data_IF_937119289523
#
_entry.id   IF_937119289523
#
_cell.length_a   1.000
_cell.length_b   1.000
_cell.length_c   1.000
_cell.angle_alpha   90.00
_cell.angle_beta   90.00
_cell.angle_gamma   90.00
#
_symmetry.space_group_name_H-M   'P 1'
#
loop_
_entity.id
_entity.type
_entity.pdbx_description
1 polymer ?
#
# COMPACT_ATOMS: atom_id res chain seq x y z
N UNK A 1 6.64 -14.59 6.50
CA UNK A 1 7.56 -13.56 7.02
C UNK A 1 6.63 -12.48 7.45
N UNK A 2 6.86 -11.11 8.43
CA UNK A 2 5.82 -10.33 8.55
C UNK A 2 5.22 -10.03 7.82
N UNK A 3 3.59 -8.56 7.72
CA UNK A 3 2.82 -8.61 7.85
C UNK A 3 3.09 -7.11 8.08
N UNK A 4 3.74 -6.05 7.26
CA UNK A 4 3.31 -4.58 7.27
C UNK A 4 2.58 -3.90 6.40
N UNK A 5 1.93 -2.95 6.63
CA UNK A 5 0.52 -1.88 6.00
C UNK A 5 0.93 -0.67 6.24
N UNK A 6 0.80 0.30 5.50
CA UNK A 6 0.79 1.59 5.75
C UNK A 6 -1.28 1.55 5.49
N UNK A 7 -1.53 2.63 5.63
CA UNK A 7 -3.30 3.25 5.87
C UNK A 7 -3.50 4.79 5.83
N UNK A 8 -4.20 5.02 5.11
CA UNK A 8 -4.63 6.22 4.75
C UNK A 8 -5.44 6.64 6.20
N UNK A 9 -6.18 8.14 6.33
CA UNK A 9 -6.78 8.20 7.08
C UNK A 9 -8.55 7.60 7.05
N UNK A 10 -8.40 8.09 5.51
CA UNK A 10 -10.06 7.47 4.72
C UNK A 10 -9.62 6.43 4.11
N UNK A 11 -8.50 5.33 4.95
CA UNK A 11 -9.17 4.00 4.93
C UNK A 11 -10.18 3.14 5.55
N UNK A 12 -11.12 2.36 4.87
CA UNK A 12 -12.33 1.90 5.77
C UNK A 12 -11.81 1.02 7.04
N UNK A 13 -12.55 1.02 8.00
CA UNK A 13 -12.40 0.64 9.16
C UNK A 13 -12.25 -1.40 8.75
N UNK A 14 -11.11 -1.64 9.26
CA UNK A 14 -11.29 -3.27 8.78
C UNK A 14 -11.95 -4.08 10.05
N UNK A 15 -12.65 -5.15 9.38
CA UNK A 15 -13.19 -6.23 10.20
C UNK A 15 -12.51 -6.72 11.04
N UNK A 16 -13.21 -7.03 12.06
CA UNK A 16 -12.60 -7.94 13.57
C UNK A 16 -11.86 -9.63 13.08
N UNK A 17 -13.08 -10.36 11.72
CA UNK A 17 -12.25 -11.31 11.28
C UNK A 17 -11.02 -11.54 10.22
N UNK A 18 -10.74 -9.83 9.33
CA UNK A 18 -9.08 -10.10 8.83
C UNK A 18 -8.35 -9.25 10.07
N UNK A 19 -8.50 -8.96 11.11
CA UNK A 19 -7.68 -8.42 12.03
C UNK A 19 -7.32 -9.96 12.90
N UNK A 20 -8.19 -10.64 12.81
CA UNK A 20 -7.60 -12.32 13.27
C UNK A 20 -6.41 -13.04 12.65
N UNK A 21 -7.40 -12.84 11.05
CA UNK A 21 -6.57 -13.68 9.86
C UNK A 21 -5.29 -12.76 10.17
N UNK A 22 -4.64 -12.04 9.68
CA UNK A 22 -3.21 -11.00 10.04
C UNK A 22 -2.89 -11.55 11.46
N UNK A 23 -3.35 -11.64 12.34
CA UNK A 23 -2.76 -12.01 13.54
C UNK A 23 -2.25 -13.65 13.29
N UNK A 24 -3.31 -14.65 12.87
CA UNK A 24 -2.94 -15.62 12.63
C UNK A 24 -1.89 -16.11 12.05
N UNK A 25 -1.56 -15.50 11.27
CA UNK A 25 -0.35 -15.91 10.26
C UNK A 25 1.14 -15.07 11.10
N UNK A 26 0.87 -14.05 11.90
CA UNK A 26 1.60 -13.04 12.10
C UNK A 26 1.86 -12.83 14.00
N UNK A 27 1.76 -13.80 14.88
CA UNK A 27 0.97 -14.00 16.42
C UNK A 27 2.48 -13.14 17.09
N UNK A 28 3.88 -12.82 16.74
CA UNK A 28 4.73 -12.77 17.45
C UNK A 28 5.23 -11.18 17.85
N UNK A 29 4.43 -10.16 17.32
CA UNK A 29 4.73 -8.85 18.21
C UNK A 29 3.73 -7.89 16.88
N UNK A 30 2.92 -7.06 17.41
CA UNK A 30 2.04 -6.01 16.58
C UNK A 30 3.17 -4.74 16.99
N UNK A 31 2.99 -3.66 15.89
CA UNK A 31 3.06 -2.32 16.39
C UNK A 31 2.32 -1.29 15.30
N UNK A 32 1.83 -0.18 15.85
CA UNK A 32 1.95 1.01 15.01
C UNK A 32 2.69 2.48 15.00
N UNK A 33 2.79 3.43 14.02
CA UNK A 33 3.10 3.81 14.16
C UNK A 33 2.03 5.48 13.46
N UNK A 34 1.87 6.39 14.03
CA UNK A 34 1.26 7.89 13.51
C UNK A 34 1.81 8.65 13.80
N UNK A 35 0.92 10.00 13.20
CA UNK A 35 1.53 11.67 13.79
C UNK A 35 0.22 11.61 14.21
N UNK A 36 0.05 12.33 15.90
CA UNK A 36 -0.66 13.01 15.80
C UNK A 36 -0.27 14.15 16.99
N UNK A 37 -0.97 15.54 16.86
CA UNK A 37 -0.68 16.58 18.04
C UNK A 37 0.62 17.29 17.18
N UNK A 38 1.23 16.90 16.11
CA UNK A 38 2.64 17.34 15.47
C UNK A 38 3.82 16.45 16.62
N UNK A 39 3.00 15.14 16.94
CA UNK A 39 4.17 13.89 18.12
C UNK A 39 3.87 12.71 17.22
N UNK A 40 5.57 12.24 16.68
CA UNK A 40 5.48 10.77 16.34
C UNK A 40 4.83 9.81 17.37
N UNK A 41 3.37 9.11 17.57
CA UNK A 41 3.24 8.52 18.28
C UNK A 41 3.87 6.90 17.99
N UNK A 42 4.05 6.07 19.10
CA UNK A 42 4.29 4.35 18.73
C UNK A 42 3.92 3.31 19.78
N UNK A 43 3.20 2.42 19.52
CA UNK A 43 2.55 1.80 20.12
C UNK A 43 3.14 0.31 19.63
N UNK A 44 3.46 -0.79 20.65
CA UNK A 44 3.69 -1.85 21.10
C UNK A 44 2.78 -2.78 21.69
N UNK A 45 2.77 -4.12 20.84
CA UNK A 45 2.53 -5.09 21.86
C UNK A 45 2.99 -6.29 21.67
N UNK A 46 3.21 -7.15 22.43
CA UNK A 46 3.24 -8.74 21.86
C UNK A 46 1.91 -9.36 22.80
N UNK A 47 1.31 -9.84 21.72
CA UNK A 47 -0.13 -10.42 21.57
C UNK A 47 -0.17 -11.67 22.19
N UNK A 48 -0.77 -12.14 22.94
CA UNK A 48 -1.01 -13.30 23.48
C UNK A 48 -3.03 -14.34 22.59
N UNK A 49 -3.40 -13.28 22.15
CA UNK A 49 -4.50 -13.19 21.67
C UNK A 49 -4.79 -12.01 20.47
N UNK A 50 -5.67 -12.71 19.65
CA UNK A 50 -5.84 -11.91 18.68
C UNK A 50 -7.00 -10.55 18.99
N UNK A 51 -7.41 -10.76 20.09
CA UNK A 51 -8.08 -9.41 21.15
C UNK A 51 -6.85 -8.30 21.33
N UNK A 52 -5.88 -9.11 21.40
CA UNK A 52 -4.62 -7.50 22.09
C UNK A 52 -3.80 -7.54 20.78
N UNK A 53 -4.38 -7.51 19.60
CA UNK A 53 -3.88 -7.07 17.90
C UNK A 53 -5.14 -6.30 17.78
N UNK A 54 -6.22 -6.73 17.60
CA UNK A 54 -7.83 -5.81 17.33
C UNK A 54 -7.62 -4.77 18.15
N UNK A 55 -7.31 -4.72 19.43
CA UNK A 55 -7.52 -3.48 20.85
C UNK A 55 -6.29 -2.51 20.24
N UNK A 56 -4.90 -2.99 20.00
CA UNK A 56 -4.24 -2.28 19.16
C UNK A 56 -4.65 -1.32 18.04
N UNK A 57 -5.11 -2.06 17.29
CA UNK A 57 -5.87 -1.73 15.86
C UNK A 57 -6.50 -0.43 16.43
N UNK A 58 -7.91 -0.79 16.74
CA UNK A 58 -8.80 0.18 17.12
C UNK A 58 -8.79 1.74 17.84
N UNK A 59 -7.42 1.00 19.01
CA UNK A 59 -7.27 2.10 19.52
C UNK A 59 -6.20 3.63 19.04
N UNK A 60 -5.39 2.52 18.17
CA UNK A 60 -4.53 3.36 17.41
C UNK A 60 -4.22 3.08 15.64
N UNK A 61 -4.89 2.54 15.58
CA UNK A 61 -4.76 2.48 13.65
C UNK A 61 -6.23 2.95 13.27
N UNK A 62 -7.03 2.39 13.98
CA UNK A 62 -8.75 2.77 12.93
C UNK A 62 -8.77 4.22 12.81
N UNK A 63 -9.64 4.40 11.54
CA UNK A 63 -9.33 5.99 11.06
C UNK A 63 -8.12 7.24 10.70
N UNK A 64 -7.19 6.77 11.31
CA UNK A 64 -5.21 7.15 11.29
C UNK A 64 -4.73 7.25 9.78
N UNK A 65 -4.11 8.03 9.58
CA UNK A 65 -2.90 8.02 8.66
C UNK A 65 -1.97 7.37 9.55
N UNK A 66 -1.81 5.89 9.31
CA UNK A 66 -0.20 5.52 9.93
C UNK A 66 0.17 4.13 9.65
N UNK A 67 1.51 3.60 10.31
CA UNK A 67 2.12 2.23 9.22
C UNK A 67 1.68 1.11 10.70
N UNK A 68 1.75 0.22 10.17
CA UNK A 68 0.84 -0.75 11.43
C UNK A 68 1.98 -2.25 10.90
N UNK A 69 2.91 -2.69 11.67
CA UNK A 69 3.56 -4.06 11.50
C UNK A 69 3.38 -5.07 12.18
N UNK A 70 2.99 -5.94 11.90
CA UNK A 70 2.37 -7.68 12.71
C UNK A 70 3.89 -8.52 11.92
N UNK A 71 4.51 -9.25 13.28
CA UNK A 71 5.63 -9.43 13.09
C UNK A 71 5.58 -11.39 13.16
N UNK A 72 6.10 -12.08 12.75
CA UNK A 72 6.53 -12.51 12.64
C UNK A 72 8.05 -14.01 13.14
N UNK A 73 8.06 -14.24 13.84
CA UNK A 73 9.50 -13.91 14.22
C UNK A 73 10.40 -15.18 13.49
N UNK A 74 11.41 -14.21 12.65
CA UNK A 74 12.61 -14.85 11.97
C UNK A 74 13.86 -14.86 12.77
N UNK A 75 14.37 -13.71 13.84
CA UNK A 75 15.46 -14.09 14.25
C UNK A 75 14.57 -12.85 15.46
N UNK A 76 15.81 -13.06 16.33
CA UNK A 76 15.70 -12.10 17.77
C UNK A 76 14.95 -12.62 18.50
N UNK A 77 14.79 -12.67 19.71
CA UNK A 77 13.50 -12.79 20.71
C UNK A 77 12.12 -12.28 20.41
N UNK A 78 10.69 -12.98 21.07
CA UNK A 78 9.72 -12.52 21.42
C UNK A 78 9.55 -11.35 22.36
N UNK A 79 9.92 -10.34 22.29
CA UNK A 79 9.65 -9.41 22.89
C UNK A 79 9.51 -7.77 22.48
N UNK A 80 9.01 -7.26 23.38
CA UNK A 80 8.43 -5.27 22.77
C UNK A 80 10.12 -4.93 22.12
N UNK A 81 11.02 -5.35 22.73
CA UNK A 81 11.98 -4.78 21.86
C UNK A 81 12.59 -4.84 20.80
N UNK A 82 12.67 -5.89 20.29
CA UNK A 82 12.41 -6.89 19.01
C UNK A 82 11.03 -6.23 17.74
N UNK A 83 10.21 -5.67 18.39
CA UNK A 83 9.09 -5.96 17.78
C UNK A 83 9.08 -4.56 16.68
N UNK A 84 8.76 -4.40 15.92
CA UNK A 84 8.88 -3.10 15.15
C UNK A 84 7.61 -2.20 15.54
N UNK A 85 7.15 -0.91 15.44
CA UNK A 85 8.52 0.34 14.71
C UNK A 85 9.91 0.15 15.52
N UNK A 86 11.08 0.55 14.71
CA UNK A 86 12.13 1.13 15.21
C UNK A 86 12.43 2.25 15.39
N UNK A 87 13.27 2.45 16.03
CA UNK A 87 13.86 3.98 16.71
C UNK A 87 14.61 4.00 15.67
N UNK A 88 14.97 4.70 14.63
CA UNK A 88 16.08 5.32 13.99
C UNK A 88 16.52 6.76 14.56
N UNK A 89 16.28 7.33 14.75
CA UNK A 89 16.43 8.63 15.80
C UNK A 89 15.22 9.09 16.68
N UNK A 90 15.65 9.48 17.90
CA UNK A 90 14.67 9.79 19.30
C UNK A 90 14.41 11.64 18.68
N UNK A 91 13.35 11.87 19.68
CA UNK A 91 13.03 13.33 19.75
C UNK A 91 13.96 14.42 19.88
N UNK A 92 15.19 13.69 20.26
CA UNK A 92 16.31 14.84 20.99
C UNK A 92 17.30 14.80 19.73
N UNK A 93 17.21 14.05 18.78
CA UNK A 93 18.31 14.51 17.52
C UNK A 93 17.26 15.96 16.49
N UNK A 94 18.26 16.84 16.17
CA UNK A 94 18.43 18.00 15.54
C UNK A 94 16.93 18.01 14.69
N UNK A 95 16.50 17.19 14.03
CA UNK A 95 16.24 17.03 12.50
C UNK A 95 14.48 16.03 13.43
N UNK A 96 14.38 16.05 14.53
CA UNK A 96 13.10 15.33 15.56
C UNK A 96 13.45 13.50 14.93
N UNK A 97 12.51 13.05 15.60
CA UNK A 97 12.05 11.51 15.57
C UNK A 97 12.01 11.07 14.25
N UNK A 98 12.88 9.63 14.02
CA UNK A 98 12.45 9.13 12.85
C UNK A 98 12.47 7.78 13.27
N UNK A 99 11.13 7.01 12.68
CA UNK A 99 11.05 5.31 13.50
C UNK A 99 10.80 4.60 11.90
N UNK A 100 10.77 3.00 11.80
CA UNK A 100 11.03 2.61 10.82
C UNK A 100 10.35 1.08 11.21
N UNK A 101 9.96 0.62 10.10
CA UNK A 101 9.11 -0.95 10.22
C UNK A 101 10.09 -1.61 8.79
N UNK A 102 9.90 -2.81 9.03
CA UNK A 102 10.72 -3.77 8.11
C UNK A 102 10.02 -4.69 7.73
N UNK A 103 9.99 -5.50 6.44
CA UNK A 103 9.38 -6.22 6.16
C UNK A 103 10.26 -7.10 5.45
N UNK A 104 11.11 -8.28 6.17
CA UNK A 104 11.89 -9.56 4.96
C UNK A 104 13.18 -9.65 6.18
N UNK A 105 13.91 -10.04 5.55
CA UNK A 105 15.12 -10.50 6.29
C UNK A 105 16.72 -9.97 5.31
N UNK A 106 17.15 -8.94 6.10
CA UNK A 106 18.19 -8.29 5.92
C UNK A 106 19.40 -9.34 5.37
N UNK A 107 20.27 -9.06 4.63
CA UNK A 107 21.26 -10.01 4.14
C UNK A 107 22.46 -9.96 4.99
N UNK A 108 22.53 -8.17 5.83
CA UNK A 108 23.29 -7.86 6.96
C UNK A 108 23.38 -8.72 7.91
N UNK A 109 22.31 -9.57 8.15
CA UNK A 109 21.68 -10.52 9.68
C UNK A 109 22.23 -10.11 10.87
N UNK A 110 22.39 -10.50 11.90
CA UNK A 110 21.97 -10.31 13.37
C UNK A 110 23.13 -11.24 14.37
N UNK A 111 24.29 -11.85 13.81
CA UNK A 111 25.63 -12.75 13.55
C UNK A 111 26.03 -11.68 15.29
N UNK A 112 26.09 -10.41 14.94
CA UNK A 112 26.92 -10.22 15.98
C UNK A 112 26.16 -10.22 17.31
N UNK A 113 25.40 -9.92 17.55
CA UNK A 113 24.37 -10.40 18.68
C UNK A 113 23.03 -10.72 18.48
N UNK A 114 22.83 -12.31 18.14
CA UNK A 114 21.57 -13.19 18.32
C UNK A 114 20.29 -12.66 18.48
N UNK A 115 20.50 -11.91 20.06
CA UNK A 115 18.87 -11.82 20.79
C UNK A 115 18.60 -10.24 20.15
N UNK A 116 19.38 -9.80 19.15
CA UNK A 116 18.75 -8.32 18.55
C UNK A 116 17.94 -8.90 17.00
N UNK A 117 17.20 -8.20 16.40
CA UNK A 117 17.08 -8.42 14.87
C UNK A 117 18.02 -8.13 14.38
N UNK A 118 18.22 -8.39 12.79
CA UNK A 118 18.99 -7.89 11.54
C UNK A 118 18.73 -6.61 11.67
N UNK A 119 17.42 -6.06 11.62
CA UNK A 119 16.85 -4.49 11.77
C UNK A 119 17.75 -3.57 12.81
N UNK A 120 17.65 -3.56 13.38
CA UNK A 120 18.19 -3.19 14.91
C UNK A 120 20.09 -3.30 14.54
N UNK A 121 20.12 -4.13 13.84
CA UNK A 121 21.81 -4.06 13.44
C UNK A 121 22.09 -3.13 12.36
N UNK A 122 21.12 -3.23 11.12
CA UNK A 122 20.97 -2.43 10.28
C UNK A 122 20.62 -1.08 10.12
N UNK A 123 19.93 -0.48 11.27
CA UNK A 123 19.60 0.79 11.98
C UNK A 123 21.05 1.43 12.57
N UNK A 124 21.54 0.96 13.52
CA UNK A 124 22.64 1.12 14.06
C UNK A 124 24.29 1.17 13.26
N UNK A 125 24.14 0.28 12.08
CA UNK A 125 25.58 -0.14 11.57
C UNK A 125 25.59 0.65 10.24
N UNK A 126 24.17 1.45 9.63
CA UNK A 126 24.10 1.45 7.81
C UNK A 126 23.38 2.60 8.40
N UNK A 127 22.27 2.47 8.80
CA UNK A 127 20.93 3.66 8.67
C UNK A 127 21.35 5.23 9.30
N UNK A 128 21.45 5.04 10.43
CA UNK A 128 21.82 6.10 11.35
C UNK A 128 23.23 6.39 10.61
N UNK A 129 24.37 6.16 10.56
CA UNK A 129 25.53 6.71 9.52
C UNK A 129 25.36 7.55 8.61
N UNK A 130 24.18 6.70 7.22
CA UNK A 130 23.98 7.46 6.58
C UNK A 130 23.07 8.91 6.66
N UNK A 131 22.41 8.99 7.17
CA UNK A 131 21.23 10.11 8.09
C UNK A 131 21.55 10.61 8.89
N UNK A 132 22.51 10.71 9.76
CA UNK A 132 23.08 11.54 10.63
C UNK A 132 22.84 12.82 10.45
N UNK A 133 24.26 13.11 8.76
CA UNK A 133 24.29 14.63 9.31
C UNK A 133 22.79 15.13 7.39
N UNK A 134 21.98 14.58 7.35
CA UNK A 134 20.79 15.70 6.94
C UNK A 134 19.89 14.35 6.35
N UNK A 135 18.74 13.74 7.50
CA UNK A 135 17.54 12.68 7.66
C UNK A 135 16.55 13.06 6.59
N UNK A 136 16.91 14.09 5.48
CA UNK A 136 15.84 15.01 4.54
C UNK A 136 16.30 14.07 3.22
N UNK A 137 17.68 13.52 2.77
CA UNK A 137 18.05 13.00 1.97
C UNK A 137 17.20 11.55 1.70
N UNK A 138 16.47 11.15 2.83
CA UNK A 138 15.57 9.82 2.99
C UNK A 138 14.18 10.19 1.98
N UNK A 139 13.77 11.35 1.49
CA UNK A 139 12.50 11.30 1.14
C UNK A 139 12.83 11.95 -0.21
N UNK A 140 14.06 11.74 -0.93
CA UNK A 140 14.82 11.79 -2.34
C UNK A 140 14.96 10.90 -2.89
N UNK A 141 14.02 10.66 -3.87
CA UNK A 141 14.08 9.26 -4.95
C UNK A 141 15.11 9.03 -4.95
N UNK A 142 16.52 9.38 -5.24
CA UNK A 142 17.78 9.13 -5.69
C UNK A 142 18.08 8.12 -4.30
N UNK A 143 17.75 8.97 -2.90
CA UNK A 143 17.77 7.84 -1.85
C UNK A 143 17.55 6.69 -1.47
N UNK A 144 15.82 6.96 -2.03
CA UNK A 144 15.23 5.64 -2.16
C UNK A 144 15.68 3.96 -3.11
N UNK A 145 16.20 4.87 -4.34
CA UNK A 145 16.40 4.64 -5.19
C UNK A 145 17.61 3.31 -4.65
N UNK A 146 18.44 4.09 -4.32
CA UNK A 146 19.31 3.43 -3.74
C UNK A 146 19.45 2.53 -2.96
N UNK A 147 19.29 2.75 -1.68
CA UNK A 147 18.30 1.99 -0.41
C UNK A 147 17.47 0.74 -0.72
N UNK A 148 16.68 1.19 -1.78
CA UNK A 148 15.74 -0.10 -2.46
C UNK A 148 17.05 -1.14 -3.25
N UNK A 149 17.70 -0.54 -3.88
CA UNK A 149 18.61 -1.84 -4.45
C UNK A 149 19.70 -2.70 -3.78
N UNK A 150 19.84 -1.65 -2.41
CA UNK A 150 20.94 -1.84 -1.28
C UNK A 150 20.26 -3.03 -0.47
N UNK A 151 18.92 -2.94 0.17
CA UNK A 151 17.96 -3.56 0.32
C UNK A 151 17.71 -5.24 0.01
N UNK A 152 17.07 -5.02 -1.65
CA UNK A 152 16.76 -5.99 -2.06
C UNK A 152 15.13 -6.27 -2.01
N UNK A 153 15.27 -7.58 -1.83
CA UNK A 153 13.36 -7.55 -1.78
C UNK A 153 13.13 -7.30 0.00
N UNK A 154 13.48 -6.11 0.12
CA UNK A 154 13.23 -6.22 1.73
C UNK A 154 12.27 -4.74 1.75
N UNK A 155 11.05 -4.53 2.16
CA UNK A 155 10.55 -3.60 2.31
C UNK A 155 10.70 -2.77 3.43
N UNK A 156 11.12 -1.19 3.77
CA UNK A 156 10.97 -0.41 4.81
C UNK A 156 9.54 0.33 4.91
N UNK A 157 8.97 0.67 5.78
CA UNK A 157 8.26 1.92 6.16
C UNK A 157 8.74 3.27 7.10
N UNK A 158 9.32 4.41 6.72
CA UNK A 158 9.45 5.38 7.57
C UNK A 158 8.50 5.94 7.99
N UNK A 159 8.23 7.00 9.03
CA UNK A 159 7.59 7.63 9.73
C UNK A 159 8.35 8.91 10.50
N UNK A 160 8.44 10.34 9.88
CA UNK A 160 8.79 11.37 10.92
C UNK A 160 7.99 11.53 11.77
N UNK A 161 8.76 12.84 13.09
CA UNK A 161 7.96 13.60 13.30
C UNK A 161 6.84 14.93 12.89
N UNK A 162 6.86 15.05 11.44
CA UNK A 162 6.25 16.08 10.67
C UNK A 162 5.27 15.41 9.80
N UNK A 163 4.73 13.92 10.12
CA UNK A 163 4.03 13.07 9.35
C UNK A 163 4.19 12.57 8.04
N UNK A 164 5.30 12.29 7.42
CA UNK A 164 6.21 12.14 5.92
C UNK A 164 6.40 11.30 6.17
N UNK A 165 5.35 10.14 5.72
CA UNK A 165 5.63 9.01 5.66
C UNK A 165 6.57 8.53 4.02
N UNK A 166 7.32 7.16 3.95
CA UNK A 166 7.59 6.74 2.72
C UNK A 166 7.79 5.29 3.03
N UNK A 167 7.55 4.45 2.04
CA UNK A 167 7.80 3.45 1.97
C UNK A 167 8.96 3.21 0.58
N UNK A 168 9.77 2.32 0.93
CA UNK A 168 10.79 2.01 0.33
C UNK A 168 10.51 0.26 -0.49
N UNK A 169 10.91 0.21 -1.57
CA UNK A 169 10.37 -0.99 -2.69
C UNK A 169 8.82 -1.01 -2.24
N UNK A 170 7.93 -0.17 -2.86
CA UNK A 170 6.94 -0.41 -2.46
C UNK A 170 5.63 -1.09 -3.27
N UNK A 171 6.46 -1.51 -4.03
CA UNK A 171 6.49 -1.64 -5.97
C UNK A 171 6.21 -3.34 -5.57
N UNK A 172 6.79 -3.70 -4.31
CA UNK A 172 6.73 -5.20 -4.28
C UNK A 172 5.82 -5.76 -3.51
N UNK A 173 4.71 -4.43 -3.02
CA UNK A 173 3.95 -4.72 -1.78
C UNK A 173 2.37 -4.96 -3.01
N UNK A 174 1.24 -4.85 -2.53
CA UNK A 174 0.05 -4.99 -2.98
C UNK A 174 -0.92 -4.33 -2.13
N UNK A 175 -2.13 -3.46 -3.08
CA UNK A 175 -3.22 -2.46 -2.49
C UNK A 175 -4.53 -3.21 -1.84
N UNK A 176 -4.89 -3.29 -0.96
CA UNK A 176 -6.16 -4.07 -0.62
C UNK A 176 -6.62 -2.99 0.66
N UNK A 177 -8.13 -2.57 0.40
CA UNK A 177 -9.32 -2.16 1.25
C UNK A 177 -8.55 -0.47 1.58
N UNK A 178 -7.92 0.10 0.68
CA UNK A 178 -7.59 1.41 1.28
C UNK A 178 -6.18 1.06 1.60
N UNK A 179 -5.60 0.11 1.61
CA UNK A 179 -4.23 0.27 2.10
C UNK A 179 -3.05 -0.45 1.31
N UNK A 180 -2.22 -0.35 1.88
CA UNK A 180 -0.97 -1.21 0.99
C UNK A 180 -0.29 -2.56 1.73
N UNK A 181 -0.12 -3.64 1.55
CA UNK A 181 -0.10 -4.45 2.07
C UNK A 181 1.59 -5.00 1.53
N UNK A 182 2.41 -4.89 2.25
CA UNK A 182 3.52 -5.63 1.91
C UNK A 182 3.89 -6.79 1.22
N UNK A 183 2.97 -7.59 1.04
CA UNK A 183 3.25 -8.91 0.83
C UNK A 183 1.90 -9.73 0.60
N UNK A 184 1.36 -10.61 0.32
CA UNK A 184 0.39 -11.80 0.00
C UNK A 184 0.59 -12.73 0.60
N UNK A 185 1.42 -13.21 1.25
CA UNK A 185 0.96 -14.23 1.71
C UNK A 185 1.03 -14.59 3.72
N UNK A 186 1.61 -13.11 4.15
CA UNK A 186 1.45 -13.56 5.78
C UNK A 186 -0.16 -13.31 6.28
N UNK A 187 -0.80 -13.18 5.52
CA UNK A 187 -2.90 -13.06 5.41
C UNK A 187 -3.10 -14.04 4.34
N UNK A 188 -4.48 -14.16 4.43
CA UNK A 188 -5.78 -14.68 3.69
C UNK A 188 -5.73 -13.86 2.48
N UNK A 189 -4.46 -13.85 1.76
CA UNK A 189 -5.04 -12.40 0.77
C UNK A 189 -5.81 -13.18 -0.45
N UNK A 190 -6.80 -12.26 -1.04
CA UNK A 190 -7.72 -12.63 -2.40
C UNK A 190 -6.51 -13.33 -3.54
N UNK A 191 -7.11 -14.24 -3.78
CA UNK A 191 -6.40 -14.74 -5.56
C UNK A 191 -5.65 -13.94 -6.04
N UNK A 192 -6.22 -12.70 -6.29
CA UNK A 192 -6.26 -11.69 -7.94
C UNK A 192 -5.05 -10.76 -7.58
N UNK A 193 -4.87 -10.84 -6.04
CA UNK A 193 -4.09 -9.65 -5.30
C UNK A 193 -2.41 -10.02 -5.84
N UNK A 194 -1.42 -10.56 -6.98
CA UNK A 194 -0.67 -11.46 -7.05
C UNK A 194 0.58 -9.71 -7.52
N UNK A 195 1.52 -9.63 -6.59
CA UNK A 195 2.39 -8.64 -6.84
C UNK A 195 3.11 -8.70 -8.56
N UNK A 196 3.35 -7.49 -9.26
CA UNK A 196 3.46 -7.09 -10.11
C UNK A 196 4.96 -7.97 -10.95
N UNK A 197 4.82 -9.43 -10.43
CA UNK A 197 5.96 -9.92 -10.99
C UNK A 197 5.74 -11.59 -11.03
N UNK A 198 5.40 -12.28 -12.26
CA UNK A 198 5.13 -13.06 -12.89
C UNK A 198 4.32 -14.13 -12.46
N UNK A 199 3.33 -14.19 -13.87
CA UNK A 199 2.04 -15.01 -14.35
C UNK A 199 2.41 -16.40 -14.39
N UNK A 200 2.47 -16.95 -12.83
CA UNK A 200 2.21 -18.56 -12.90
C UNK A 200 0.97 -19.05 -13.33
N UNK A 201 0.75 -19.27 -14.44
CA UNK A 201 -0.45 -20.54 -14.68
C UNK A 201 -0.48 -21.34 -13.77
N UNK A 202 -0.92 -21.29 -12.52
CA UNK A 202 -1.47 -22.97 -12.22
C UNK A 202 -3.02 -22.72 -12.02
N UNK A 203 -3.44 -22.98 -12.52
CA UNK A 203 -5.30 -23.64 -12.66
C UNK A 203 -4.92 -24.85 -11.95
N UNK A 204 -5.98 -24.58 -10.59
CA UNK A 204 -6.61 -25.61 -10.22
C UNK A 204 -7.84 -24.82 -9.10
N UNK A 205 -9.24 -24.90 -9.62
CA UNK A 205 -10.43 -24.61 -8.75
C UNK A 205 -10.51 -24.81 -7.71
N UNK A 206 -11.55 -23.81 -6.75
CA UNK A 206 -12.37 -24.31 -5.54
C UNK A 206 -13.50 -24.69 -6.70
N UNK A 207 -13.71 -25.49 -6.78
CA UNK A 207 -15.41 -26.98 -7.11
C UNK A 207 -14.76 -28.05 -6.58
N UNK A 208 -15.30 -28.20 -5.25
CA UNK A 208 -15.86 -29.14 -4.35
C UNK A 208 -17.53 -28.90 -4.05
N UNK A 209 -18.30 -28.24 -4.34
CA UNK A 209 -19.86 -28.29 -3.68
C UNK A 209 -20.77 -27.60 -4.70
N UNK A 210 -20.46 -28.08 -5.76
CA UNK A 210 -21.66 -28.05 -7.18
C UNK A 210 -22.14 -29.82 -7.55
N UNK A 211 -22.80 -30.42 -7.02
CA UNK A 211 -23.10 -31.81 -7.41
C UNK A 211 -24.33 -31.22 -8.82
N UNK A 212 -23.91 -32.24 -10.26
CA UNK A 212 -24.52 -32.77 -11.17
C UNK A 212 -25.17 -31.93 -11.42
N UNK A 213 -24.56 -31.02 -12.50
CA UNK A 213 -25.40 -30.37 -13.41
C UNK A 213 -25.26 -31.13 -14.88
N UNK A 214 -25.55 -31.34 -15.51
CA UNK A 214 -26.10 -31.83 -17.01
C UNK A 214 -25.30 -31.44 -18.33
N UNK A 215 -24.13 -31.35 -18.88
CA UNK A 215 -23.16 -30.50 -19.74
C UNK A 215 -24.32 -29.92 -21.09
N UNK A 216 -25.72 -31.05 -20.87
CA UNK A 216 -26.32 -31.17 -22.63
C UNK A 216 -27.12 -29.73 -23.00
N UNK A 217 -27.14 -28.64 -21.51
CA UNK A 217 -28.11 -27.60 -22.05
C UNK A 217 -27.56 -26.20 -21.87
N UNK A 218 -26.08 -26.00 -21.74
CA UNK A 218 -26.00 -24.60 -21.85
C UNK A 218 -26.15 -24.39 -23.49
N UNK A 219 -26.64 -22.77 -23.78
CA UNK A 219 -26.71 -22.30 -25.27
C UNK A 219 -25.67 -22.07 -25.48
N UNK A 220 -25.03 -21.95 -26.69
CA UNK A 220 -23.86 -21.50 -27.69
C UNK A 220 -23.87 -20.14 -27.26
N UNK A 221 -23.08 -19.69 -26.99
CA UNK A 221 -22.16 -18.21 -26.88
C UNK A 221 -22.13 -17.10 -28.08
N UNK A 222 -21.95 -16.57 -28.66
CA UNK A 222 -21.93 -16.00 -30.00
C UNK A 222 -20.50 -15.56 -30.47
N UNK A 223 -19.28 -16.63 -31.03
CA UNK A 223 -18.16 -16.31 -31.33
C UNK A 223 -18.05 -14.48 -31.97
N UNK A 224 -17.91 -13.18 -31.24
CA UNK A 224 -16.81 -12.54 -32.43
C UNK A 224 -15.63 -12.54 -33.30
N UNK A 225 -15.52 -13.32 -34.08
CA UNK A 225 -14.24 -13.28 -34.81
C UNK A 225 -13.15 -11.98 -34.69
N UNK A 226 -12.44 -11.99 -34.48
CA UNK A 226 -10.83 -11.51 -34.81
C UNK A 226 -10.56 -11.86 -35.84
N UNK A 227 -9.95 -11.50 -36.79
CA UNK A 227 -9.06 -11.58 -38.04
C UNK A 227 -7.80 -10.85 -37.82
N UNK A 228 -6.74 -11.77 -37.52
CA UNK A 228 -5.71 -10.66 -37.71
C UNK A 228 -4.29 -11.85 -36.92
N UNK A 229 -3.33 -11.84 -37.82
CA UNK A 229 -1.74 -12.72 -38.17
C UNK A 229 -1.47 -13.03 -36.56
N UNK A 230 -1.24 -14.38 -36.13
CA UNK A 230 -0.68 -14.86 -34.75
C UNK A 230 1.39 -14.82 -34.80
N UNK A 231 1.06 -13.81 -35.78
CA UNK A 231 2.94 -13.68 -35.65
C UNK A 231 3.60 -12.60 -35.72
N UNK A 232 3.62 -11.40 -35.19
CA UNK A 232 4.43 -10.27 -34.97
C UNK A 232 4.99 -10.10 -33.76
N UNK A 233 6.26 -10.56 -32.95
CA UNK A 233 6.87 -9.83 -31.91
C UNK A 233 7.57 -8.57 -31.81
N UNK A 234 6.84 -7.80 -31.12
CA UNK A 234 7.63 -6.31 -30.80
C UNK A 234 8.82 -6.55 -29.77
N UNK A 235 9.85 -6.64 -30.24
CA UNK A 235 10.66 -6.04 -29.65
C UNK A 235 10.55 -4.66 -29.01
N UNK A 236 11.19 -4.63 -27.58
CA UNK A 236 11.66 -3.21 -26.77
C UNK A 236 12.94 -3.05 -27.32
N UNK A 237 13.52 -2.17 -28.18
CA UNK A 237 14.94 -1.21 -28.45
C UNK A 237 14.66 0.23 -27.71
N UNK A 238 15.24 0.39 -26.78
CA UNK A 238 15.51 1.34 -26.52
C UNK A 238 16.27 2.42 -27.75
N UNK A 239 16.06 3.40 -28.30
CA UNK A 239 16.74 4.63 -28.07
C UNK A 239 15.73 6.12 -28.54
N UNK A 240 15.66 6.97 -27.60
CA UNK A 240 15.42 8.45 -27.69
C UNK A 240 15.11 9.16 -28.89
N UNK A 241 13.82 9.70 -28.54
CA UNK A 241 13.50 10.66 -29.90
C UNK A 241 12.13 11.13 -29.29
N UNK A 242 12.13 12.07 -28.59
CA UNK A 242 11.11 12.93 -27.81
C UNK A 242 10.01 13.15 -29.14
N UNK A 243 8.66 12.57 -28.91
CA UNK A 243 7.53 13.73 -29.27
C UNK A 243 6.18 13.38 -28.28
N UNK A 244 6.15 14.30 -27.68
CA UNK A 244 4.42 14.33 -26.48
C UNK A 244 3.92 14.05 -27.57
N UNK A 245 3.02 13.36 -27.22
CA UNK A 245 0.93 13.41 -27.51
C UNK A 245 0.76 12.06 -27.68
N UNK A 246 0.01 11.50 -26.81
CA UNK A 246 -0.66 9.91 -27.14
C UNK A 246 -0.40 9.13 -25.80
N UNK A 247 -0.04 9.14 -24.66
CA UNK A 247 -0.30 8.38 -23.53
C UNK A 247 -1.30 8.55 -22.39
N UNK A 248 -1.93 9.55 -22.43
CA UNK A 248 -3.31 9.37 -21.50
C UNK A 248 -4.43 9.69 -22.26
N UNK A 249 -4.33 9.57 -23.49
CA UNK A 249 -6.18 9.15 -23.89
C UNK A 249 -6.16 7.62 -23.91
N UNK A 250 -5.55 6.70 -24.27
CA UNK A 250 -5.77 5.06 -23.63
C UNK A 250 -6.09 4.61 -22.35
N UNK A 251 -5.15 5.18 -22.06
CA UNK A 251 -5.79 4.96 -20.06
C UNK A 251 -6.37 5.20 -19.71
N UNK A 252 -7.25 6.97 -19.73
CA UNK A 252 -8.44 7.23 -19.64
C UNK A 252 -9.64 6.70 -20.25
N UNK A 253 -9.65 5.91 -21.59
CA UNK A 253 -10.53 5.46 -21.85
C UNK A 253 -10.83 3.95 -21.64
N UNK A 254 -9.57 3.18 -21.18
CA UNK A 254 -9.61 2.02 -20.37
C UNK A 254 -10.58 2.44 -19.02
N UNK A 255 -9.93 3.25 -18.05
CA UNK A 255 -10.01 3.52 -17.05
C UNK A 255 -12.13 3.38 -16.88
N UNK A 256 -12.32 4.54 -18.27
CA UNK A 256 -13.83 4.72 -17.77
C UNK A 256 -14.53 3.24 -18.39
N UNK A 257 -14.28 2.47 -19.73
CA UNK A 257 -14.90 1.32 -19.53
C UNK A 257 -15.00 0.42 -18.81
N UNK A 258 -14.02 0.39 -17.97
CA UNK A 258 -13.75 -0.84 -16.61
C UNK A 258 -14.60 -0.28 -15.79
N UNK A 259 -15.29 0.89 -15.63
CA UNK A 259 -16.50 1.58 -14.77
C UNK A 259 -17.47 1.08 -15.05
N UNK A 260 -17.82 1.17 -16.08
CA UNK A 260 -19.07 0.85 -17.03
C UNK A 260 -19.33 -0.64 -16.40
N UNK A 261 -17.93 -1.38 -16.64
CA UNK A 261 -18.38 -2.82 -16.34
C UNK A 261 -18.59 -3.23 -15.05
N UNK A 262 -17.41 -2.39 -14.04
CA UNK A 262 -18.11 -2.20 -12.74
C UNK A 262 -19.31 -2.16 -12.20
N UNK A 263 -20.24 -0.86 -12.92
CA UNK A 263 -21.47 -0.70 -12.24
C UNK A 263 -22.16 -1.66 -12.86
N UNK A 264 -22.31 -2.16 -14.07
CA UNK A 264 -23.02 -2.89 -14.22
C UNK A 264 -22.96 -4.29 -13.58
N UNK A 265 -21.86 -5.20 -13.43
CA UNK A 265 -21.75 -5.96 -12.12
C UNK A 265 -22.18 -5.60 -10.73
N UNK A 266 -22.42 -4.55 -9.75
CA UNK A 266 -23.11 -3.90 -9.30
C UNK A 266 -24.37 -4.27 -9.19
N UNK A 267 -25.25 -3.97 -10.03
CA UNK A 267 -26.57 -3.94 -10.31
C UNK A 267 -26.94 -5.70 -10.29
N UNK A 268 -26.30 -6.32 -11.57
CA UNK A 268 -26.83 -7.99 -11.54
C UNK A 268 -26.31 -8.35 -10.02
N UNK A 269 -25.67 -8.06 -9.25
CA UNK A 269 -25.10 -8.72 -8.29
C UNK A 269 -26.32 -7.93 -7.11
N UNK A 270 -27.11 -7.35 -7.38
CA UNK A 270 -28.72 -7.01 -6.61
C UNK A 270 -27.99 -6.04 -5.30
N UNK A 271 -27.06 -5.34 -5.62
CA UNK A 271 -26.72 -4.11 -4.65
C UNK A 271 -26.69 -3.11 -5.51
N UNK A 272 -28.30 -3.08 -4.53
CA UNK A 272 -29.35 -1.89 -5.13
C UNK A 272 -29.56 -0.04 -3.97
N UNK A 273 -28.50 -0.22 -2.95
CA UNK A 273 -27.61 1.04 -2.62
C UNK A 273 -26.83 1.36 -3.46
N UNK A 274 -26.14 0.09 -3.75
CA UNK A 274 -24.58 0.87 -4.45
C UNK A 274 -24.89 1.17 -5.70
N UNK A 275 -25.71 0.67 -5.89
CA UNK A 275 -25.94 0.60 -7.89
C UNK A 275 -26.70 2.02 -8.03
N UNK A 276 -27.26 2.84 -7.02
CA UNK A 276 -27.91 3.88 -6.96
C UNK A 276 -26.78 5.06 -6.75
N UNK A 277 -26.00 4.63 -6.00
CA UNK A 277 -25.73 6.29 -5.46
C UNK A 277 -23.59 5.98 -5.83
N UNK A 278 -23.45 4.81 -6.71
CA UNK A 278 -21.85 4.81 -7.41
C UNK A 278 -22.49 5.18 -8.77
N UNK A 279 -21.70 6.15 -9.11
CA UNK A 279 -22.20 6.28 -10.80
C UNK A 279 -20.77 6.24 -11.43
N UNK A 280 -20.47 6.08 -12.71
CA UNK A 280 -19.18 5.40 -13.25
C UNK A 280 -18.21 6.42 -13.02
N UNK A 281 -18.07 7.87 -13.25
CA UNK A 281 -16.90 8.75 -12.58
C UNK A 281 -16.50 8.27 -11.02
N UNK A 282 -17.19 7.97 -10.18
CA UNK A 282 -17.25 7.72 -8.72
C UNK A 282 -16.41 6.78 -8.37
N UNK A 283 -16.62 5.79 -9.53
CA UNK A 283 -16.12 4.28 -10.05
C UNK A 283 -14.65 4.40 -10.62
N UNK A 284 -14.96 5.55 -11.60
CA UNK A 284 -13.80 5.95 -12.36
C UNK A 284 -12.55 6.15 -11.49
N UNK A 285 -12.84 7.08 -10.42
CA UNK A 285 -12.09 7.68 -9.69
C UNK A 285 -11.00 7.21 -8.86
N UNK A 286 -12.14 5.72 -8.35
CA UNK A 286 -11.80 5.11 -7.66
C UNK A 286 -10.94 4.24 -8.10
N UNK A 287 -10.99 3.58 -9.29
CA UNK A 287 -9.81 3.00 -10.20
C UNK A 287 -8.93 3.49 -10.07
N UNK A 288 -8.67 4.37 -10.81
CA UNK A 288 -7.32 5.98 -10.74
C UNK A 288 -6.70 5.45 -9.60
N UNK A 289 -7.57 5.29 -8.48
CA UNK A 289 -6.49 5.70 -7.11
C UNK A 289 -6.43 4.21 -6.25
N UNK A 290 -7.74 3.55 -6.23
CA UNK A 290 -7.40 2.52 -5.58
C UNK A 290 -6.87 0.71 -6.57
N UNK A 291 -6.80 1.10 -7.69
CA UNK A 291 -7.32 0.19 -8.84
C UNK A 291 -7.98 -0.99 -8.83
N UNK A 292 -8.26 -1.38 -10.13
CA UNK A 292 -9.53 -2.04 -10.43
C UNK A 292 -10.06 -2.86 -9.69
N UNK A 293 -8.70 -4.30 -9.02
CA UNK A 293 -9.14 -5.13 -8.75
C UNK A 293 -9.82 -5.10 -7.45
N UNK A 294 -8.70 -3.87 -6.80
CA UNK A 294 -9.80 -3.33 -5.27
C UNK A 294 -11.54 -3.30 -5.51
N UNK A 295 -11.83 -2.85 -6.58
CA UNK A 295 -12.97 -2.49 -6.60
C UNK A 295 -13.67 -3.68 -7.06
N UNK A 296 -13.41 -4.81 -7.41
CA UNK A 296 -14.11 -6.36 -7.63
C UNK A 296 -13.71 -6.54 -6.67
N UNK A 297 -13.15 -6.62 -5.60
CA UNK A 297 -13.49 -7.63 -4.28
C UNK A 297 -14.36 -6.34 -3.46
N UNK A 298 -14.27 -4.99 -3.42
CA UNK A 298 -15.74 -4.43 -2.58
C UNK A 298 -16.82 -5.15 -2.72
N UNK A 299 -16.94 -4.97 -4.12
CA UNK A 299 -18.15 -5.02 -4.74
C UNK A 299 -19.09 -7.18 -4.27
N UNK A 300 -17.77 -7.78 -4.56
CA UNK A 300 -18.23 -8.94 -4.37
C UNK A 300 -17.86 -9.43 -2.63
N UNK A 301 -17.21 -8.41 -1.75
CA UNK A 301 -17.48 -8.46 -0.60
C UNK A 301 -18.86 -7.93 0.16
N UNK A 302 -19.21 -6.97 -0.58
CA UNK A 302 -20.54 -6.48 -0.63
C UNK A 302 -21.79 -7.67 -1.02
N UNK A 303 -21.76 -8.34 -1.70
CA UNK A 303 -22.52 -9.43 -2.37
C UNK A 303 -22.36 -9.95 -1.59
N UNK A 304 -21.10 -10.74 -0.70
CA UNK A 304 -21.41 -12.09 0.11
C UNK A 304 -22.03 -11.40 1.46
N UNK A 305 -21.98 -10.25 1.82
CA UNK A 305 -22.43 -9.53 2.93
C UNK A 305 -21.44 -9.59 4.42
N UNK A 306 -20.35 -9.72 3.91
CA UNK A 306 -18.86 -9.51 4.85
C UNK A 306 -18.90 -7.53 5.26
N UNK A 307 -19.41 -6.56 4.23
CA UNK A 307 -19.20 -5.25 4.11
C UNK A 307 -20.89 -4.88 3.79
N UNK A 308 -21.65 -3.82 4.36
CA UNK A 308 -22.71 -3.10 3.56
C UNK A 308 -22.53 -2.53 2.42
N UNK A 309 -23.80 -2.70 1.61
CA UNK A 309 -23.93 -1.55 0.47
C UNK A 309 -23.30 -0.18 1.05
N UNK A 310 -23.59 0.26 2.21
CA UNK A 310 -23.22 1.44 2.25
C UNK A 310 -21.97 2.22 2.73
N UNK A 311 -21.05 0.60 3.41
CA UNK A 311 -20.11 0.62 3.40
C UNK A 311 -19.31 0.76 1.90
N UNK A 312 -19.59 0.13 1.09
CA UNK A 312 -18.99 0.40 -0.35
C UNK A 312 -19.11 1.61 -0.97
N UNK A 313 -20.32 2.31 -0.58
CA UNK A 313 -21.18 3.68 -1.30
C UNK A 313 -19.63 4.64 -0.42
N UNK A 314 -19.38 4.67 0.70
CA UNK A 314 -18.58 5.33 1.64
C UNK A 314 -17.22 4.88 1.20
N UNK A 315 -16.61 4.11 0.91
CA UNK A 315 -15.34 3.79 0.44
C UNK A 315 -14.86 4.14 -0.82
N UNK A 316 -15.90 4.06 -2.10
CA UNK A 316 -15.45 4.37 -2.97
C UNK A 316 -15.97 5.53 -3.69
N UNK A 317 -16.62 6.46 -2.42
CA UNK A 317 -17.45 8.26 -3.28
C UNK A 317 -16.28 8.99 -1.95
N UNK A 318 -15.49 8.49 -1.10
CA UNK A 318 -14.68 9.62 -0.53
C UNK A 318 -13.34 10.05 -1.22
N UNK A 319 -14.02 10.80 -2.40
CA UNK A 319 -13.14 11.72 -3.33
C UNK A 319 -12.44 13.11 -2.71
N UNK A 320 -13.06 13.51 -1.44
CA UNK A 320 -12.50 14.48 -1.23
C UNK A 320 -11.48 14.63 -0.11
N UNK A 321 -11.24 13.49 0.17
CA UNK A 321 -9.72 13.32 0.57
C UNK A 321 -8.70 13.10 -0.79
N UNK A 322 -9.10 12.45 -1.22
CA UNK A 322 -8.59 12.00 -2.75
C UNK A 322 -7.58 13.13 -3.43
N UNK A 323 -8.67 14.27 -3.44
CA UNK A 323 -8.53 15.87 -4.29
C UNK A 323 -7.58 16.33 -2.70
N UNK A 324 -7.80 16.19 -1.83
CA UNK A 324 -6.53 17.42 -0.88
C UNK A 324 -5.33 16.74 -0.64
N UNK A 325 -5.16 15.68 -1.00
CA UNK A 325 -3.49 15.52 -0.79
C UNK A 325 -2.77 15.60 -2.65
N UNK A 326 -3.90 15.96 -3.65
CA UNK A 326 -2.89 16.48 -4.88
C UNK A 326 -2.52 17.59 -4.83
N UNK A 327 -4.17 18.39 -4.22
CA UNK A 327 -3.65 19.76 -3.86
C UNK A 327 -2.62 20.41 -3.12
N UNK A 328 -2.47 20.03 -2.25
CA UNK A 328 -1.43 19.70 -1.34
C UNK A 328 0.15 19.61 -1.84
N UNK A 329 0.03 18.78 -2.60
CA UNK A 329 1.27 18.41 -3.85
C UNK A 329 2.03 19.91 -4.76
N UNK A 330 0.85 20.21 -5.00
CA UNK A 330 0.83 21.55 -6.13
C UNK A 330 1.17 23.16 -6.05
N UNK A 331 0.69 23.19 -4.81
CA UNK A 331 0.41 24.73 -3.81
C UNK A 331 2.30 24.85 -3.41
N UNK A 332 2.59 23.72 -3.09
CA UNK A 332 3.89 23.59 -2.25
C UNK A 332 5.59 23.92 -3.33
N UNK A 333 5.10 23.79 -4.33
CA UNK A 333 5.83 23.65 -5.39
C UNK A 333 5.92 25.31 -6.11
N UNK A 334 4.71 25.98 -6.19
CA UNK A 334 4.60 27.39 -6.93
C UNK A 334 5.11 28.59 -5.45
N UNK A 335 4.80 27.95 -4.41
CA UNK A 335 5.28 29.46 -3.50
C UNK A 335 6.69 29.43 -2.82
N UNK A 336 7.48 28.48 -3.09
CA UNK A 336 9.13 28.43 -2.73
C UNK A 336 9.76 29.10 -4.01
N UNK A 337 9.61 29.55 -4.84
CA UNK A 337 10.16 29.93 -6.30
C UNK A 337 10.14 31.67 -6.30
N UNK A 338 8.43 32.09 -5.60
CA UNK A 338 8.27 33.60 -6.02
C UNK A 338 9.41 34.64 -5.48
N UNK A 339 10.26 33.97 -4.00
CA UNK A 339 10.84 35.12 -3.02
C UNK A 339 11.82 34.83 -3.04
N UNK A 340 12.95 34.20 -4.50
CA UNK A 340 14.27 33.85 -4.71
C UNK A 340 14.43 34.89 -5.92
N UNK A 341 13.70 35.41 -6.11
CA UNK A 341 13.64 36.55 -7.30
C UNK A 341 13.57 38.17 -7.46
N UNK A 342 13.56 38.14 -6.21
CA UNK A 342 12.80 39.77 -5.62
C UNK A 342 14.42 40.41 -5.18
N UNK A 343 15.41 39.89 -4.54
CA UNK A 343 16.12 40.77 -3.89
C UNK A 343 17.82 40.25 -4.37
N UNK A 344 18.36 40.45 -5.89
CA UNK A 344 19.64 41.12 -6.53
C UNK A 344 19.49 42.37 -6.64
N UNK A 345 19.22 43.16 -6.14
CA UNK A 345 19.77 44.60 -6.51
C UNK A 345 21.09 45.04 -5.67
N UNK A 346 21.96 44.61 -6.25
CA UNK A 346 23.19 46.02 -6.51
C UNK A 346 23.28 46.84 -5.28
N UNK A 347 24.65 46.39 -4.14
CA UNK A 347 25.46 47.38 -4.08
C UNK A 347 27.13 46.77 -3.97
N UNK A 348 27.82 47.65 -5.44
CA UNK A 348 28.92 47.48 -5.15
C UNK A 348 29.91 48.68 -4.10
N UNK A 349 30.49 48.52 -3.41
CA UNK A 349 31.80 49.40 -3.17
C UNK A 349 32.74 49.39 -1.93
N UNK A 350 33.80 49.08 -2.69
CA UNK A 350 35.32 48.78 -1.98
C UNK A 350 35.77 47.46 -1.00
#
# INVERSE_FOLDING_TARGET
MCLLITQLATAPSIPDHWLEDFYSYNPDGAGVMYVEDGRLQVHKVVPTCAEDFIKLFRDHADGRECAIHLRWRTHGDINNENTHPYEVFGEDHKDGALWMMHNGVLATGNAMDTTKSDTWHFIRDYLRPMLEHDRRILFTYQFQEMLGKFIGNNRFTFLDASGQMVTINEEQGVRWGGRWMSNTYAWSAPLHLETNGALKTTTTPLIETIAEIDLAEIPERPTYGVTGDPTQSWRWSDTVGANTYGYEDGYADYVYTQAEVLHEEIGELGLSVAFKQLDENVISDAITYYGEDVLWELIYQAHDGYITEQELVNTLSDTDALYAAVDGMENDYYDEHSDFVANSQYVSHY
#
